data_IF_380643153973
#
_entry.id   IF_380643153973
#
_cell.length_a   1.000
_cell.length_b   1.000
_cell.length_c   1.000
_cell.angle_alpha   90.00
_cell.angle_beta   90.00
_cell.angle_gamma   90.00
#
_symmetry.space_group_name_H-M   'P 1'
#
loop_
_entity.id
_entity.type
_entity.pdbx_description
1 polymer ?
#
# COMPACT_ATOMS: atom_id res chain seq x y z
N UNK A 1 5.69 1.78 11.86
CA UNK A 1 5.55 1.28 10.95
C UNK A 1 5.67 2.32 9.99
N UNK A 2 6.81 1.57 9.15
CA UNK A 2 7.76 1.73 8.09
C UNK A 2 7.02 2.00 6.95
N UNK A 3 6.76 3.00 6.28
CA UNK A 3 6.21 3.52 4.82
C UNK A 3 7.30 3.16 3.78
N UNK A 4 6.38 2.38 2.90
CA UNK A 4 7.25 2.56 1.43
C UNK A 4 6.40 3.04 0.55
N UNK A 5 7.26 3.42 -0.52
CA UNK A 5 6.36 3.88 -1.77
C UNK A 5 7.03 3.73 -3.15
N UNK A 6 6.27 3.25 -3.98
CA UNK A 6 6.61 3.13 -5.39
C UNK A 6 6.35 3.64 -6.55
N UNK A 7 7.33 4.30 -7.46
CA UNK A 7 7.05 5.06 -8.62
C UNK A 7 7.41 4.27 -9.84
N UNK A 8 6.32 4.20 -10.30
CA UNK A 8 6.41 3.25 -11.20
C UNK A 8 7.18 1.83 -11.03
N UNK A 9 7.33 1.43 -12.52
CA UNK A 9 7.69 0.38 -12.03
C UNK A 9 9.62 0.44 -12.11
N UNK A 10 10.15 1.66 -11.47
CA UNK A 10 11.22 2.58 -11.88
C UNK A 10 12.14 2.56 -10.16
N UNK A 11 11.50 2.91 -9.53
CA UNK A 11 11.64 2.99 -8.09
C UNK A 11 11.00 2.80 -6.82
N UNK A 12 11.71 2.44 -5.87
CA UNK A 12 10.86 2.12 -4.52
C UNK A 12 11.73 3.23 -3.54
N UNK A 13 10.83 3.69 -2.57
CA UNK A 13 11.66 4.12 -1.38
C UNK A 13 10.96 3.73 0.07
N UNK A 14 11.98 3.34 1.08
CA UNK A 14 11.53 3.03 1.99
C UNK A 14 11.98 3.68 3.17
N UNK A 15 11.01 4.28 4.34
CA UNK A 15 11.24 5.21 5.05
C UNK A 15 11.37 3.77 6.30
N UNK A 16 12.63 4.17 7.13
CA UNK A 16 13.10 3.15 8.19
C UNK A 16 13.30 4.12 9.17
N UNK A 17 13.20 3.64 10.36
CA UNK A 17 13.65 4.32 12.03
C UNK A 17 15.17 4.72 11.62
N UNK A 18 16.02 3.73 10.83
CA UNK A 18 17.63 4.62 10.67
C UNK A 18 17.83 5.40 9.77
N UNK A 19 16.71 5.65 9.14
CA UNK A 19 16.68 6.78 7.45
C UNK A 19 16.54 5.83 6.10
N UNK A 20 17.04 6.69 5.34
CA UNK A 20 16.03 6.33 4.22
C UNK A 20 16.53 5.76 3.31
N UNK A 21 15.74 4.83 2.26
CA UNK A 21 16.53 3.64 1.14
C UNK A 21 15.53 4.69 -0.12
N UNK A 22 16.52 4.39 -1.33
CA UNK A 22 16.01 4.69 -2.46
C UNK A 22 16.23 3.46 -3.35
N UNK A 23 15.51 2.66 -3.92
CA UNK A 23 16.05 1.14 -4.55
C UNK A 23 15.94 1.70 -6.14
N UNK A 24 16.60 1.17 -7.40
CA UNK A 24 15.75 1.28 -8.58
C UNK A 24 16.40 0.23 -9.25
N UNK A 25 16.87 -0.74 -8.14
CA UNK A 25 17.18 -2.01 -9.46
C UNK A 25 16.09 -3.25 -9.29
N UNK A 26 15.65 -3.54 -10.65
CA UNK A 26 14.69 -3.73 -11.42
C UNK A 26 13.91 -5.20 -10.44
N UNK A 27 14.73 -5.93 -10.00
CA UNK A 27 14.58 -7.05 -9.43
C UNK A 27 13.76 -6.83 -7.25
N UNK A 28 14.67 -5.56 -6.75
CA UNK A 28 14.01 -4.90 -5.51
C UNK A 28 12.94 -4.31 -5.54
N UNK A 29 12.84 -3.63 -6.80
CA UNK A 29 11.79 -2.64 -7.45
C UNK A 29 10.16 -3.88 -7.22
N UNK A 30 10.49 -5.03 -8.12
CA UNK A 30 9.33 -6.42 -8.30
C UNK A 30 8.89 -6.45 -7.40
N UNK A 31 9.68 -6.98 -6.03
CA UNK A 31 9.77 -7.48 -5.10
C UNK A 31 8.56 -6.81 -4.02
N UNK A 32 8.77 -5.31 -3.78
CA UNK A 32 7.76 -4.43 -3.11
C UNK A 32 6.73 -4.18 -4.08
N UNK A 33 6.66 -4.32 -5.30
CA UNK A 33 5.92 -4.78 -6.00
C UNK A 33 4.72 -5.69 -6.14
N UNK A 34 5.22 -6.90 -5.44
CA UNK A 34 4.80 -8.27 -5.32
C UNK A 34 4.40 -7.89 -4.09
N UNK A 35 4.84 -7.60 -2.46
CA UNK A 35 4.50 -7.26 -1.45
C UNK A 35 3.30 -6.42 -1.23
N UNK A 36 3.23 -4.87 -2.04
CA UNK A 36 1.65 -4.23 -1.88
C UNK A 36 1.20 -5.02 -3.24
N UNK A 37 1.28 -5.59 -3.66
CA UNK A 37 0.11 -6.86 -4.44
C UNK A 37 -0.77 -8.01 -3.56
N UNK A 38 -0.10 -8.26 -2.77
CA UNK A 38 -0.29 -8.97 -1.60
C UNK A 38 -1.01 -8.34 -0.75
N UNK A 39 -1.21 -7.51 -0.18
CA UNK A 39 -1.51 -6.46 0.62
C UNK A 39 -3.08 -5.67 -0.07
N UNK A 40 -2.42 -5.53 -1.60
CA UNK A 40 -3.73 -5.20 -2.37
C UNK A 40 -5.21 -6.62 -2.04
N UNK A 41 -4.77 -7.24 -1.61
CA UNK A 41 -5.97 -9.14 -1.88
C UNK A 41 -7.05 -8.41 -0.39
N UNK A 42 -6.19 -8.06 0.25
CA UNK A 42 -7.30 -7.66 1.69
C UNK A 42 -8.26 -6.76 1.21
N UNK A 43 -7.79 -5.68 0.19
CA UNK A 43 -8.23 -4.35 0.18
C UNK A 43 -10.10 -4.81 -0.39
N UNK A 44 -10.57 -3.61 -0.03
CA UNK A 44 -12.07 -3.58 -0.61
C UNK A 44 -12.33 -2.44 -1.38
N UNK A 45 -12.89 -2.27 -2.33
CA UNK A 45 -13.28 -1.44 -3.11
C UNK A 45 -14.60 -1.06 -3.71
N UNK A 46 -14.59 0.27 -4.53
CA UNK A 46 -15.95 0.51 -4.82
C UNK A 46 -16.82 0.65 -4.17
N UNK A 47 -18.02 0.16 -4.80
CA UNK A 47 -19.33 0.04 -4.08
C UNK A 47 -19.10 -0.16 -2.75
N UNK A 48 -18.43 -1.84 -2.56
CA UNK A 48 -18.49 -2.66 -1.22
C UNK A 48 -17.64 -1.98 -0.15
N UNK A 49 -16.39 -1.27 -0.53
CA UNK A 49 -16.22 -0.23 0.37
C UNK A 49 -17.36 0.89 0.67
N UNK A 50 -17.73 1.77 0.02
CA UNK A 50 -18.40 2.15 0.27
C UNK A 50 -20.36 2.32 1.49
N UNK A 51 -20.26 1.05 0.96
CA UNK A 51 -21.52 0.28 2.15
C UNK A 51 -20.96 -0.39 3.39
N UNK A 52 -19.61 -0.54 3.48
CA UNK A 52 -18.98 -0.57 5.00
C UNK A 52 -18.70 0.88 5.59
N UNK A 53 -18.50 1.81 4.87
CA UNK A 53 -18.47 3.35 5.50
C UNK A 53 -19.82 3.34 5.93
N UNK A 54 -20.53 3.57 5.16
CA UNK A 54 -22.49 3.55 4.73
C UNK A 54 -22.75 3.44 6.20
N UNK A 55 -22.39 1.68 6.18
CA UNK A 55 -22.59 0.94 7.59
C UNK A 55 -22.45 1.40 8.86
N UNK A 56 -20.97 1.40 8.97
CA UNK A 56 -20.23 2.14 10.17
C UNK A 56 -20.99 3.88 10.32
N UNK A 57 -21.18 4.51 9.31
CA UNK A 57 -21.65 5.88 9.29
C UNK A 57 -23.22 5.69 10.28
N UNK A 58 -23.97 4.79 9.91
CA UNK A 58 -25.91 4.35 10.48
C UNK A 58 -25.20 3.80 11.82
N UNK A 59 -24.33 2.79 11.74
CA UNK A 59 -23.99 2.76 13.75
C UNK A 59 -24.00 3.59 14.54
N UNK A 60 -23.89 4.75 13.88
CA UNK A 60 -23.36 5.85 14.95
C UNK A 60 -24.49 7.29 15.66
N UNK A 61 -25.37 6.71 15.06
CA UNK A 61 -26.89 7.37 14.88
C UNK A 61 -27.09 8.61 13.99
#
# INVERSE_FOLDING_TARGET
MEGFWIFDTAQVNVELVSGYLTMTQPGEVAMYEEAFAELEESAVHGERAHALIRGALASLG
#
